data_IF_898691644250
#
_entry.id   IF_898691644250
#
_cell.length_a   1.000
_cell.length_b   1.000
_cell.length_c   1.000
_cell.angle_alpha   90.00
_cell.angle_beta   90.00
_cell.angle_gamma   90.00
#
_symmetry.space_group_name_H-M   'P 1'
#
loop_
_entity.id
_entity.type
_entity.pdbx_description
1 polymer ?
#
# COMPACT_ATOMS: atom_id res chain seq x y z
N UNK A 1 -7.80 3.14 -14.96
CA UNK A 1 -6.57 3.65 -15.06
C UNK A 1 -5.41 2.75 -14.35
N UNK A 2 -4.45 2.36 -15.57
CA UNK A 2 -3.58 1.29 -14.91
C UNK A 2 -2.03 2.06 -14.74
N UNK A 3 -1.19 1.72 -13.69
CA UNK A 3 0.02 2.59 -13.04
C UNK A 3 0.48 0.90 -12.79
N UNK A 4 1.77 0.73 -13.32
CA UNK A 4 2.80 0.01 -13.34
C UNK A 4 3.59 0.29 -11.67
N UNK A 5 3.55 -0.50 -10.64
CA UNK A 5 4.59 -0.38 -9.83
C UNK A 5 6.14 -0.34 -10.77
N UNK A 6 7.00 0.84 -10.42
CA UNK A 6 8.69 -0.02 -11.62
C UNK A 6 9.67 0.55 -9.84
N UNK A 7 8.54 0.44 -8.67
CA UNK A 7 9.45 0.98 -7.65
C UNK A 7 10.80 -0.80 -7.09
N UNK A 8 11.24 -1.27 -7.55
CA UNK A 8 11.87 -2.10 -7.34
C UNK A 8 11.99 -3.41 -8.55
N UNK A 9 13.79 -3.52 -8.56
CA UNK A 9 14.55 -4.27 -9.22
C UNK A 9 13.64 -5.34 -10.32
N UNK A 10 14.12 -5.65 -11.49
CA UNK A 10 13.65 -6.93 -12.39
C UNK A 10 13.23 -7.76 -12.48
N UNK A 11 12.75 -7.87 -11.01
CA UNK A 11 12.37 -9.19 -10.66
C UNK A 11 11.16 -9.36 -9.67
N UNK A 12 10.63 -8.22 -9.94
CA UNK A 12 9.07 -7.71 -9.25
C UNK A 12 7.90 -7.61 -10.43
N UNK A 13 7.43 -8.06 -10.57
CA UNK A 13 6.00 -7.46 -11.84
C UNK A 13 4.78 -7.55 -11.13
N UNK A 14 4.10 -6.33 -11.18
CA UNK A 14 2.90 -6.45 -10.41
C UNK A 14 2.25 -5.20 -11.34
N UNK A 15 0.91 -5.51 -11.29
CA UNK A 15 -0.03 -4.37 -11.71
C UNK A 15 -1.37 -3.76 -10.53
N UNK A 16 -1.16 -2.46 -10.48
CA UNK A 16 -1.95 -2.02 -9.32
C UNK A 16 -3.10 -0.99 -10.04
N UNK A 17 -4.21 -1.48 -10.11
CA UNK A 17 -5.37 -0.80 -10.66
C UNK A 17 -6.43 -0.15 -9.28
N UNK A 18 -6.66 1.22 -9.59
CA UNK A 18 -7.52 1.84 -8.92
C UNK A 18 -8.58 2.45 -9.33
N UNK A 19 -10.14 1.96 -8.32
CA UNK A 19 -11.27 2.35 -9.24
C UNK A 19 -11.83 3.42 -7.99
N UNK A 20 -12.48 3.94 -8.38
CA UNK A 20 -13.12 5.24 -7.91
C UNK A 20 -14.51 4.87 -8.35
N UNK A 21 -15.62 4.64 -7.10
CA UNK A 21 -17.08 4.02 -6.90
C UNK A 21 -17.58 5.25 -5.99
N UNK A 22 -18.53 4.83 -5.86
CA UNK A 22 -19.53 5.71 -4.74
C UNK A 22 -19.89 5.61 -3.46
N UNK A 23 -20.56 6.35 -2.52
CA UNK A 23 -20.78 5.96 -1.30
C UNK A 23 -21.57 4.52 -1.11
N UNK A 24 -22.49 3.99 -2.27
CA UNK A 24 -22.99 2.67 -2.53
C UNK A 24 -22.09 1.55 -2.36
N UNK A 25 -20.89 1.59 -2.93
CA UNK A 25 -19.65 1.26 -2.99
C UNK A 25 -18.97 0.53 -2.13
N UNK A 26 -19.24 0.94 -0.60
CA UNK A 26 -18.57 1.03 0.45
C UNK A 26 -18.57 -0.39 1.02
N UNK A 27 -17.83 -0.85 1.33
CA UNK A 27 -17.79 -2.22 1.89
C UNK A 27 -18.31 -2.02 3.26
N UNK A 28 -19.32 -2.87 3.48
CA UNK A 28 -20.16 -3.34 4.91
C UNK A 28 -18.96 -4.47 5.98
N UNK A 29 -18.86 -3.53 6.94
CA UNK A 29 -17.93 -4.57 7.55
C UNK A 29 -18.96 -4.88 8.63
N UNK A 30 -18.73 -5.89 9.39
CA UNK A 30 -19.46 -6.27 10.43
C UNK A 30 -19.08 -7.06 11.78
N UNK A 31 -18.35 -6.15 12.32
CA UNK A 31 -17.51 -6.50 13.72
C UNK A 31 -18.56 -6.35 15.23
N UNK A 32 -17.57 -7.16 15.94
CA UNK A 32 -18.10 -7.38 17.37
C UNK A 32 -18.73 -6.27 18.00
N UNK A 33 -18.59 -4.97 17.73
CA UNK A 33 -18.68 -3.70 18.28
C UNK A 33 -19.92 -3.15 17.17
N UNK A 34 -20.18 -3.25 16.57
CA UNK A 34 -21.69 -3.22 15.49
C UNK A 34 -20.37 -3.34 14.33
N UNK A 35 -22.07 -2.87 13.23
CA UNK A 35 -21.34 -2.87 11.77
C UNK A 35 -20.87 -1.39 11.61
N UNK A 36 -20.53 -1.19 10.35
CA UNK A 36 -19.45 0.02 10.45
C UNK A 36 -19.51 -0.31 8.47
N UNK A 37 -19.20 1.05 8.06
CA UNK A 37 -18.95 0.62 6.67
C UNK A 37 -17.23 1.08 6.20
N UNK A 38 -16.83 0.47 5.05
CA UNK A 38 -15.19 1.14 4.89
C UNK A 38 -15.40 1.97 3.86
N UNK A 39 -14.43 2.91 3.41
CA UNK A 39 -14.71 3.39 2.13
C UNK A 39 -13.30 2.96 1.28
N UNK A 40 -12.51 2.58 1.60
CA UNK A 40 -10.81 2.27 0.99
C UNK A 40 -11.25 0.58 1.08
N UNK A 41 -10.75 0.04 0.29
CA UNK A 41 -10.64 -1.38 -0.10
C UNK A 41 -9.38 -1.55 -1.00
N UNK A 42 -8.19 -2.50 -0.45
CA UNK A 42 -6.82 -2.87 -0.90
C UNK A 42 -7.64 -4.70 -1.06
N UNK A 43 -7.22 -5.25 -2.79
CA UNK A 43 -6.77 -6.47 -2.62
C UNK A 43 -5.55 -6.47 -3.09
N UNK A 44 -5.08 -7.48 -2.36
CA UNK A 44 -3.70 -8.14 -2.87
C UNK A 44 -3.86 -9.83 -3.13
N UNK A 45 -3.24 -9.86 -4.25
CA UNK A 45 -3.70 -11.00 -5.41
C UNK A 45 -2.28 -11.59 -5.25
N UNK A 46 -2.05 -12.87 -5.12
CA UNK A 46 -0.44 -13.22 -4.75
C UNK A 46 -0.74 -15.01 -5.72
N UNK A 47 -0.83 -15.40 -6.38
CA UNK A 47 -1.00 -16.45 -7.32
C UNK A 47 0.44 -17.33 -7.12
N UNK A 48 0.00 -18.70 -6.58
CA UNK A 48 1.45 -19.14 -6.92
C UNK A 48 2.52 -19.31 -7.53
N UNK A 49 1.37 -18.69 -9.07
CA UNK A 49 2.41 -19.08 -10.47
C UNK A 49 3.57 -17.71 -10.04
N UNK A 50 3.14 -16.66 -9.24
CA UNK A 50 3.68 -15.35 -9.38
C UNK A 50 5.40 -15.70 -8.81
N UNK A 51 5.85 -17.04 -7.96
CA UNK A 51 6.99 -17.44 -7.67
C UNK A 51 7.23 -18.85 -7.88
N UNK A 52 6.46 -19.19 -9.51
CA UNK A 52 7.14 -20.42 -10.06
C UNK A 52 6.46 -21.55 -9.45
N UNK A 53 5.37 -21.51 -8.43
CA UNK A 53 5.19 -22.40 -7.91
C UNK A 53 3.26 -23.26 -8.43
N UNK A 54 3.39 -24.47 -8.31
CA UNK A 54 1.63 -24.86 -8.84
C UNK A 54 1.33 -24.82 -7.59
N UNK A 55 -0.05 -24.02 -7.15
CA UNK A 55 -1.20 -24.15 -6.01
C UNK A 55 -2.37 -23.54 -6.15
N UNK A 56 -3.30 -23.74 -5.57
CA UNK A 56 -4.73 -23.39 -5.74
C UNK A 56 -5.20 -22.64 -6.03
N UNK A 57 -5.87 -21.83 -7.12
CA UNK A 57 -6.07 -21.01 -6.95
C UNK A 57 -7.94 -20.68 -6.72
N UNK A 58 -8.06 -19.75 -5.89
CA UNK A 58 -9.75 -19.36 -5.67
C UNK A 58 -9.94 -19.20 -4.21
N UNK A 59 -9.10 -19.24 -2.78
CA UNK A 59 -9.21 -18.83 -1.81
C UNK A 59 -8.44 -17.72 -0.86
N UNK A 60 -8.45 -16.97 -0.82
CA UNK A 60 -7.54 -15.77 -0.44
C UNK A 60 -6.69 -16.87 0.61
N UNK A 61 -5.13 -16.46 0.69
CA UNK A 61 -4.15 -16.95 1.45
C UNK A 61 -4.08 -16.20 2.90
N UNK A 62 -3.60 -16.85 4.02
CA UNK A 62 -3.34 -15.95 4.92
C UNK A 62 -2.24 -14.65 4.64
N UNK A 63 -1.57 -14.93 3.66
CA UNK A 63 -0.48 -13.63 2.84
C UNK A 63 -1.08 -13.22 2.37
N UNK A 64 -1.62 -13.18 1.39
CA UNK A 64 -2.63 -11.71 0.90
C UNK A 64 -3.36 -10.91 1.55
N UNK A 65 -4.38 -12.20 2.96
CA UNK A 65 -4.79 -10.93 3.94
C UNK A 65 -3.78 -10.39 4.49
N UNK A 66 -2.96 -10.72 4.91
CA UNK A 66 -1.88 -10.04 6.14
C UNK A 66 -1.22 -8.51 5.30
N UNK A 67 -0.74 -9.43 3.88
CA UNK A 67 0.17 -8.30 2.95
C UNK A 67 -1.03 -6.90 2.51
N UNK A 68 -2.06 -7.53 1.92
CA UNK A 68 -3.02 -6.50 2.05
C UNK A 68 -3.25 -5.49 3.16
N UNK A 69 -3.72 -5.92 4.06
CA UNK A 69 -3.49 -4.98 5.61
C UNK A 69 -2.69 -4.19 5.98
N UNK A 70 -1.60 -4.43 5.29
CA UNK A 70 -0.15 -4.07 5.90
C UNK A 70 -0.14 -2.99 4.59
N UNK A 71 -0.92 -3.27 3.32
CA UNK A 71 -0.40 -1.73 2.25
C UNK A 71 -1.83 -1.44 2.49
N UNK A 72 -2.92 -1.92 2.99
CA UNK A 72 -4.08 -0.44 3.48
C UNK A 72 -3.45 0.90 4.80
N UNK A 73 -3.07 0.05 5.48
CA UNK A 73 -2.71 0.59 6.47
C UNK A 73 -1.42 1.75 5.95
N UNK A 74 -0.51 1.16 5.32
CA UNK A 74 0.43 2.09 4.94
C UNK A 74 -0.09 3.47 3.84
N UNK A 75 -1.33 3.35 3.39
CA UNK A 75 -2.20 4.31 2.44
C UNK A 75 -3.20 4.94 3.04
N UNK A 76 -3.64 4.37 4.13
CA UNK A 76 -5.15 4.69 4.71
C UNK A 76 -4.88 6.18 5.52
N UNK A 77 -3.99 6.67 6.21
CA UNK A 77 -3.83 8.10 6.76
C UNK A 77 -3.27 9.13 5.72
N UNK A 78 -3.11 8.52 4.29
CA UNK A 78 -2.84 9.85 3.37
C UNK A 78 -3.65 10.03 2.76
N UNK A 79 -5.27 9.31 2.78
CA UNK A 79 -6.37 9.59 2.08
C UNK A 79 -6.60 10.72 2.42
N UNK A 80 -7.31 11.31 1.76
CA UNK A 80 -8.67 12.42 1.96
C UNK A 80 -9.89 11.93 2.66
N UNK A 81 -10.04 13.00 3.46
CA UNK A 81 -11.71 12.85 4.26
C UNK A 81 -13.05 12.67 3.61
N UNK A 82 -13.57 11.91 3.83
CA UNK A 82 -14.63 11.59 2.91
C UNK A 82 -15.78 13.05 2.61
N UNK A 83 -15.76 14.40 3.45
CA UNK A 83 -16.18 15.66 2.87
C UNK A 83 -15.24 16.02 2.09
N UNK A 84 -14.19 15.77 1.81
CA UNK A 84 -13.11 16.42 0.98
C UNK A 84 -12.98 16.08 -0.82
N UNK A 85 -13.23 14.61 -0.38
CA UNK A 85 -13.06 13.43 -1.36
C UNK A 85 -14.22 12.30 -1.32
N UNK A 86 -15.39 12.62 -1.92
CA UNK A 86 -16.19 11.98 -1.26
C UNK A 86 -16.68 10.54 -2.19
N UNK A 87 -15.69 9.66 -2.42
CA UNK A 87 -15.04 8.41 -3.38
C UNK A 87 -15.05 7.13 -2.08
N UNK A 88 -15.49 6.27 -3.23
CA UNK A 88 -15.21 5.19 -2.69
C UNK A 88 -14.11 4.63 -3.45
N UNK A 89 -12.67 4.09 -2.71
CA UNK A 89 -11.66 3.76 -3.43
C UNK A 89 -11.44 1.98 -3.26
N UNK A 90 -11.29 1.76 -4.24
CA UNK A 90 -11.09 0.30 -4.60
C UNK A 90 -9.65 -0.30 -5.28
N UNK A 91 -8.76 -0.49 -4.59
CA UNK A 91 -7.49 -0.89 -5.01
C UNK A 91 -7.44 -2.58 -5.24
N UNK A 92 -6.65 -2.89 -6.42
CA UNK A 92 -6.38 -4.23 -6.80
C UNK A 92 -5.07 -4.37 -7.16
N UNK A 93 -3.95 -5.20 -6.37
CA UNK A 93 -2.97 -5.52 -6.99
C UNK A 93 -2.62 -6.79 -7.30
N UNK A 94 -2.31 -7.42 -8.89
CA UNK A 94 -2.27 -8.27 -9.26
C UNK A 94 -0.35 -8.64 -9.18
N UNK A 95 -0.65 -9.72 -8.55
CA UNK A 95 1.28 -9.78 -8.69
C UNK A 95 1.23 -11.15 -9.45
N UNK A 96 2.42 -10.54 -10.48
CA UNK A 96 2.11 -11.62 -11.61
C UNK A 96 4.15 -12.50 -11.61
N UNK A 97 5.06 -11.70 -10.84
CA UNK A 97 6.13 -12.27 -10.84
C UNK A 97 6.47 -11.49 -9.49
N UNK A 98 7.69 -12.66 -8.58
CA UNK A 98 7.89 -11.69 -7.16
C UNK A 98 9.11 -12.58 -6.99
N UNK A 99 10.85 -12.23 -6.48
CA UNK A 99 11.03 -12.04 -5.64
C UNK A 99 11.69 -11.07 -5.28
N UNK A 100 11.25 -11.12 -3.93
CA UNK A 100 11.26 -9.59 -3.19
C UNK A 100 9.86 -9.26 -2.57
N UNK A 101 9.66 -8.24 -2.08
CA UNK A 101 8.76 -7.50 -1.08
C UNK A 101 7.97 -6.94 -1.79
N UNK A 102 7.17 -8.09 -2.64
CA UNK A 102 5.50 -7.78 -3.13
C UNK A 102 4.92 -6.70 -2.31
N UNK A 103 5.21 -6.85 -1.45
CA UNK A 103 3.73 -5.82 -0.42
C UNK A 103 4.32 -4.86 -0.31
N UNK A 104 5.46 -4.25 -0.35
CA UNK A 104 5.93 -2.99 -0.54
C UNK A 104 6.19 -2.23 -1.77
N UNK A 105 6.06 -3.06 -2.77
CA UNK A 105 5.45 -2.76 -4.03
C UNK A 105 4.31 -2.69 -4.08
N UNK A 106 3.31 -3.16 -3.35
CA UNK A 106 1.93 -2.54 -4.08
C UNK A 106 1.91 -1.32 -3.02
N UNK A 107 2.51 -0.78 -1.81
CA UNK A 107 2.67 0.11 -1.19
C UNK A 107 2.70 1.22 -2.50
N UNK A 108 3.52 1.30 -3.01
CA UNK A 108 4.39 2.10 -4.20
C UNK A 108 3.00 2.19 -5.13
N UNK A 109 3.51 1.13 -5.62
CA UNK A 109 1.54 0.92 -6.63
C UNK A 109 0.76 1.76 -6.49
N UNK A 110 -0.20 1.30 -5.17
CA UNK A 110 -1.45 2.15 -4.91
C UNK A 110 -1.50 3.46 -4.76
N UNK A 111 0.33 3.89 -4.03
CA UNK A 111 -0.13 5.53 -4.04
C UNK A 111 0.17 5.97 -5.63
N UNK A 112 0.99 5.38 -6.37
CA UNK A 112 0.68 6.05 -7.78
C UNK A 112 -0.60 6.01 -8.41
N UNK A 113 -0.96 4.73 -8.15
CA UNK A 113 -1.82 4.85 -9.02
C UNK A 113 -3.49 5.32 -8.78
N UNK A 114 -3.42 5.65 -7.23
CA UNK A 114 -4.66 6.86 -6.86
C UNK A 114 -4.10 8.04 -7.12
N UNK A 115 -3.10 8.75 -6.97
CA UNK A 115 -2.37 9.93 -7.72
C UNK A 115 -2.96 10.29 -9.18
N UNK A 116 -2.58 8.97 -9.77
CA UNK A 116 -2.81 8.66 -11.40
C UNK A 116 -4.36 8.80 -11.61
N UNK A 117 -5.43 8.37 -11.02
CA UNK A 117 -6.61 8.48 -10.65
C UNK A 117 -7.11 9.89 -10.39
N UNK A 118 -6.86 10.34 -9.78
CA UNK A 118 -6.76 11.90 -9.28
C UNK A 118 -6.92 11.75 -7.97
N UNK A 119 -6.72 11.04 -7.37
CA UNK A 119 -7.40 11.43 -5.83
C UNK A 119 -6.34 12.23 -5.24
N UNK A 120 -6.58 13.31 -4.42
CA UNK A 120 -6.13 14.13 -3.29
C UNK A 120 -4.78 14.04 -1.97
N UNK A 121 -3.93 12.84 -2.63
CA UNK A 121 -3.22 12.23 -1.14
C UNK A 121 -2.48 13.17 -0.42
N UNK A 122 -2.31 13.06 0.95
CA UNK A 122 -2.13 14.06 1.27
C UNK A 122 -0.41 14.44 1.14
N UNK A 123 -0.10 12.94 0.79
CA UNK A 123 1.43 12.73 0.55
C UNK A 123 1.79 11.24 -0.43
N UNK A 124 2.42 11.14 -1.13
CA UNK A 124 3.39 9.91 -1.93
C UNK A 124 3.48 8.64 -0.83
N UNK A 125 3.50 7.79 -0.66
CA UNK A 125 3.81 7.03 0.29
C UNK A 125 4.38 5.86 -0.63
N UNK A 126 5.95 5.62 -0.05
CA UNK A 126 7.33 4.90 -0.35
C UNK A 126 6.94 3.51 0.56
N UNK A 127 7.25 2.12 0.21
CA UNK A 127 7.73 0.93 1.04
C UNK A 127 9.13 0.17 0.65
N UNK A 128 9.62 -0.20 1.69
CA UNK A 128 11.12 -1.00 1.65
C UNK A 128 10.74 -2.19 2.36
N UNK A 129 11.76 -3.04 2.14
CA UNK A 129 12.02 -4.17 3.00
C UNK A 129 13.18 -4.24 3.20
N UNK A 130 13.67 -4.29 4.12
CA UNK A 130 14.72 -4.63 4.91
C UNK A 130 14.94 -6.02 5.65
N UNK A 131 16.26 -6.19 5.71
CA UNK A 131 16.97 -7.63 6.36
C UNK A 131 17.91 -7.37 7.23
N UNK A 132 18.21 -8.45 7.97
CA UNK A 132 19.31 -7.80 9.01
C UNK A 132 20.12 -9.68 9.26
N UNK A 133 21.18 -9.82 9.15
CA UNK A 133 22.14 -10.97 9.19
C UNK A 133 22.58 -10.97 10.15
N UNK A 134 23.06 -11.30 11.58
CA UNK A 134 23.38 -11.49 12.20
C UNK A 134 24.61 -12.49 12.79
N UNK A 135 25.70 -12.48 12.87
CA UNK A 135 26.67 -13.24 13.69
C UNK A 135 27.40 -13.19 14.73
N UNK A 136 27.38 -13.81 15.45
CA UNK A 136 28.28 -13.44 16.60
C UNK A 136 27.45 -11.77 17.77
N UNK A 137 28.91 -10.88 17.54
CA UNK A 137 28.92 -9.63 17.43
C UNK A 137 29.08 -8.71 16.40
N UNK A 138 28.80 -9.16 15.39
CA UNK A 138 28.74 -8.58 13.66
C UNK A 138 27.73 -8.69 13.42
N UNK A 139 27.04 -7.42 12.42
CA UNK A 139 25.66 -7.70 12.28
C UNK A 139 25.58 -6.89 10.77
N UNK A 140 24.87 -6.93 9.71
CA UNK A 140 24.84 -6.14 8.29
C UNK A 140 22.92 -6.17 8.30
N UNK A 141 22.51 -4.76 7.60
CA UNK A 141 21.35 -4.27 7.73
C UNK A 141 21.57 -4.43 6.10
N UNK A 142 20.56 -5.26 5.34
CA UNK A 142 20.62 -5.39 3.89
C UNK A 142 19.01 -4.62 3.36
N UNK A 143 18.94 -3.60 2.46
CA UNK A 143 17.90 -3.20 2.06
C UNK A 143 17.32 -3.66 0.80
N UNK A 144 15.51 -3.95 0.87
CA UNK A 144 15.36 -4.41 -0.53
C UNK A 144 15.54 -5.72 -0.61
N UNK A 145 15.67 -6.43 -0.18
CA UNK A 145 15.61 -7.47 0.17
C UNK A 145 14.78 -8.96 -0.95
N UNK A 146 15.95 -9.89 -1.21
CA UNK A 146 15.23 -10.70 -2.44
C UNK A 146 14.20 -11.97 -1.29
N UNK A 147 13.72 -12.79 -1.71
CA UNK A 147 13.10 -13.52 -1.17
C UNK A 147 13.92 -14.50 -0.03
N UNK A 148 15.01 -15.31 -1.21
CA UNK A 148 16.32 -15.98 -0.26
C UNK A 148 17.31 -15.14 0.97
N UNK A 149 16.96 -14.05 1.21
CA UNK A 149 17.49 -13.05 2.19
C UNK A 149 16.20 -12.80 3.55
N UNK A 150 15.21 -13.22 2.85
CA UNK A 150 13.85 -12.71 3.76
C UNK A 150 13.93 -14.31 4.23
N UNK A 151 14.46 -15.41 4.07
CA UNK A 151 14.06 -17.23 3.99
C UNK A 151 15.37 -16.79 5.58
N UNK A 152 16.49 -17.01 5.07
CA UNK A 152 17.94 -17.15 5.65
C UNK A 152 18.07 -15.74 6.19
N UNK A 153 17.39 -14.52 6.88
CA UNK A 153 18.07 -13.58 7.44
C UNK A 153 17.23 -13.78 9.01
N UNK A 154 18.01 -12.92 9.92
CA UNK A 154 18.16 -13.40 11.14
C UNK A 154 16.66 -12.22 11.97
N UNK A 155 16.45 -11.37 10.85
CA UNK A 155 15.28 -10.21 10.98
C UNK A 155 14.75 -10.08 9.58
N UNK A 156 13.61 -9.85 9.19
CA UNK A 156 13.32 -9.04 7.90
C UNK A 156 12.13 -8.11 8.64
N UNK A 157 12.14 -6.71 8.06
CA UNK A 157 11.59 -5.60 8.71
C UNK A 157 10.35 -4.68 7.05
N UNK A 158 9.78 -5.06 6.77
CA UNK A 158 8.98 -3.77 6.01
C UNK A 158 8.45 -2.03 6.70
N UNK A 159 8.84 -1.00 5.88
CA UNK A 159 8.73 0.03 6.69
C UNK A 159 7.92 0.53 5.44
N UNK A 160 7.30 1.47 5.48
CA UNK A 160 6.18 2.03 4.69
C UNK A 160 5.77 3.48 5.07
N UNK A 161 6.17 4.90 4.02
CA UNK A 161 5.97 6.00 4.91
C UNK A 161 6.42 6.88 3.81
N UNK A 162 5.84 8.35 4.23
CA UNK A 162 6.35 9.38 3.39
C UNK A 162 7.31 10.05 3.52
N UNK A 163 7.84 11.27 2.50
CA UNK A 163 9.13 11.99 3.13
C UNK A 163 8.98 12.60 4.53
N UNK A 164 8.06 12.54 5.53
CA UNK A 164 7.51 13.10 6.64
C UNK A 164 8.08 12.08 7.98
N UNK A 165 7.44 10.57 7.56
CA UNK A 165 7.42 9.98 8.57
C UNK A 165 6.89 8.86 8.30
N UNK A 166 7.17 7.67 9.14
CA UNK A 166 6.84 6.15 8.77
C UNK A 166 5.13 6.02 8.76
N UNK A 167 3.98 5.55 8.20
CA UNK A 167 2.76 5.08 8.28
C UNK A 167 2.44 3.81 8.65
N UNK A 168 3.21 2.59 8.17
CA UNK A 168 3.01 1.44 8.44
C UNK A 168 4.54 0.11 9.18
N UNK A 169 4.52 0.02 9.87
CA UNK A 169 5.88 -1.03 10.31
C UNK A 169 5.30 -2.38 10.41
N UNK A 170 5.93 -3.30 9.74
CA UNK A 170 5.57 -4.84 9.92
C UNK A 170 7.31 -5.33 10.41
N UNK A 171 7.35 -6.26 11.06
CA UNK A 171 8.61 -6.49 11.38
C UNK A 171 8.34 -8.06 11.95
N UNK A 172 9.52 -9.13 11.33
CA UNK A 172 9.55 -10.92 11.74
C UNK A 172 11.02 -10.57 12.76
N UNK A 173 11.00 -10.92 13.57
CA UNK A 173 12.44 -11.34 14.50
C UNK A 173 12.37 -13.35 14.57
N UNK A 174 13.53 -13.84 13.80
CA UNK A 174 13.55 -15.13 14.17
C UNK A 174 14.98 -15.35 14.87
N UNK A 175 15.92 -14.17 15.60
CA UNK A 175 16.57 -14.36 16.21
C UNK A 175 16.11 -14.14 17.95
N UNK A 176 16.67 -14.39 19.25
CA UNK A 176 16.31 -13.98 20.94
C UNK A 176 16.21 -12.81 20.96
N UNK A 177 16.96 -12.29 20.41
CA UNK A 177 16.65 -10.21 20.31
C UNK A 177 17.56 -9.57 19.40
N UNK A 178 17.45 -8.41 19.32
CA UNK A 178 17.62 -6.84 18.60
C UNK A 178 17.83 -6.29 19.34
N UNK A 179 19.06 -5.13 19.45
CA UNK A 179 19.56 -3.80 20.47
C UNK A 179 18.54 -2.71 19.31
N UNK A 180 18.61 -2.00 20.33
CA UNK A 180 18.19 -0.91 19.79
C UNK A 180 19.03 -0.15 19.17
N UNK A 181 20.38 -0.35 19.18
CA UNK A 181 21.18 0.21 18.46
C UNK A 181 20.80 -0.12 16.93
N UNK A 182 20.87 -1.44 16.40
CA UNK A 182 20.58 -2.14 15.68
C UNK A 182 19.46 -1.97 14.52
N UNK A 183 17.92 -1.45 15.61
CA UNK A 183 16.83 -0.85 15.14
C UNK A 183 17.20 0.53 15.15
N UNK A 184 18.02 1.72 15.42
CA UNK A 184 18.10 3.01 14.97
C UNK A 184 18.85 2.79 13.55
N UNK A 185 19.74 2.31 13.67
CA UNK A 185 20.50 1.73 12.49
C UNK A 185 19.99 1.67 10.99
N UNK A 186 18.79 0.77 11.18
CA UNK A 186 17.95 -0.20 10.81
C UNK A 186 16.80 0.51 9.88
N UNK A 187 16.27 1.57 10.53
CA UNK A 187 15.26 2.85 10.19
C UNK A 187 15.99 3.41 9.57
N UNK A 188 17.04 3.81 10.28
CA UNK A 188 17.76 4.93 9.22
C UNK A 188 17.87 5.02 7.84
N UNK A 189 18.87 3.56 8.10
CA UNK A 189 18.98 2.86 6.41
C UNK A 189 17.64 2.82 5.45
N UNK A 190 16.79 2.65 6.22
CA UNK A 190 15.12 1.83 5.55
C UNK A 190 14.86 3.29 5.27
N UNK A 191 14.61 4.67 5.93
CA UNK A 191 15.01 6.41 5.41
C UNK A 191 15.19 6.28 4.21
N UNK A 192 16.52 6.24 4.23
CA UNK A 192 17.13 6.58 2.57
C UNK A 192 17.02 5.72 1.62
N UNK A 193 16.54 5.09 2.15
CA UNK A 193 15.94 3.72 1.20
C UNK A 193 14.49 4.06 0.32
N UNK A 194 13.59 5.00 1.19
CA UNK A 194 12.23 5.03 1.23
C UNK A 194 12.42 6.37 0.09
N UNK A 195 13.37 7.20 0.70
CA UNK A 195 13.21 8.62 -0.22
C UNK A 195 13.90 8.34 -1.77
N UNK A 196 14.62 7.25 -1.44
CA UNK A 196 15.18 7.26 -2.92
C UNK A 196 13.97 6.54 -4.14
N UNK A 197 13.58 5.38 -3.21
CA UNK A 197 12.38 4.83 -3.66
C UNK A 197 11.06 6.59 -4.61
N UNK A 198 10.72 7.00 -3.14
CA UNK A 198 9.88 7.85 -3.71
C UNK A 198 10.86 9.05 -4.98
N UNK A 199 12.17 9.36 -4.97
CA UNK A 199 12.10 9.83 -6.14
C UNK A 199 11.99 9.02 -7.44
N UNK A 200 12.15 7.87 -7.43
CA UNK A 200 11.93 7.45 -8.60
C UNK A 200 10.39 7.00 -8.97
N UNK A 201 9.86 6.93 -8.13
CA UNK A 201 8.20 7.51 -8.00
C UNK A 201 7.92 9.07 -8.65
N UNK A 202 8.44 9.77 -8.33
CA UNK A 202 8.36 11.19 -9.20
C UNK A 202 8.81 11.01 -10.20
N UNK A 203 9.18 10.21 -10.69
CA UNK A 203 9.62 10.46 -12.61
C UNK A 203 8.68 9.93 -13.17
N UNK A 204 7.73 9.00 -12.48
CA UNK A 204 6.86 8.62 -13.18
C UNK A 204 5.28 9.82 -12.81
N UNK A 205 5.30 10.31 -11.41
CA UNK A 205 3.86 10.73 -11.06
C UNK A 205 4.17 11.47 -9.85
N UNK A 206 4.91 12.41 -9.61
CA UNK A 206 4.89 13.44 -8.53
C UNK A 206 3.79 14.35 -8.06
N UNK A 207 2.79 14.70 -8.63
CA UNK A 207 1.38 14.96 -8.07
C UNK A 207 0.42 14.30 -8.34
N UNK A 208 -0.80 14.39 -7.70
CA UNK A 208 -2.05 13.72 -8.16
C UNK A 208 -2.38 14.71 -9.39
N UNK A 209 -3.20 13.73 -10.29
CA UNK A 209 -3.53 14.32 -11.60
C UNK A 209 -4.68 15.87 -10.70
N UNK A 210 -5.08 16.60 -11.66
CA UNK A 210 -5.83 17.60 -11.44
C UNK A 210 -7.58 17.61 -11.33
N UNK A 211 -7.54 16.50 -12.47
CA UNK A 211 -8.80 16.02 -12.71
C UNK A 211 -8.74 15.00 -12.61
N UNK A 212 -10.15 13.97 -11.99
CA UNK A 212 -10.91 12.82 -11.94
C UNK A 212 -10.49 12.46 -13.47
N UNK A 213 -10.42 10.78 -13.57
CA UNK A 213 -11.34 10.22 -14.79
C UNK A 213 -12.45 10.55 -14.97
N UNK A 214 -11.94 10.81 -16.74
CA UNK A 214 -13.61 11.26 -17.22
C UNK A 214 -15.06 9.67 -16.70
N UNK A 215 -14.27 8.71 -16.67
CA UNK A 215 -15.01 7.27 -16.69
C UNK A 215 -15.16 7.23 -15.15
N UNK A 216 -14.44 8.15 -14.41
CA UNK A 216 -15.35 7.77 -12.91
C UNK A 216 -16.99 8.41 -12.81
N UNK A 217 -17.95 7.72 -11.69
CA UNK A 217 -18.97 8.76 -11.06
C UNK A 217 -18.33 10.07 -11.48
N UNK A 218 -19.36 11.27 -11.11
CA UNK A 218 -19.40 12.59 -11.04
C UNK A 218 -19.70 12.46 -9.95
N UNK A 219 -19.50 13.12 -8.68
CA UNK A 219 -20.00 13.42 -7.09
C UNK A 219 -20.37 14.83 -7.63
N UNK A 220 -21.68 15.40 -7.20
CA UNK A 220 -21.82 17.01 -7.09
C UNK A 220 -22.30 17.24 -5.81
N UNK A 221 -21.47 17.86 -4.98
CA UNK A 221 -22.15 18.51 -3.56
C UNK A 221 -22.99 19.97 -3.56
N UNK A 222 -23.77 19.93 -3.42
CA UNK A 222 -24.88 20.61 -3.24
C UNK A 222 -25.53 21.22 -2.14
N UNK A 223 -24.98 22.19 -1.56
CA UNK A 223 -25.72 22.85 -0.29
C UNK A 223 -26.91 23.54 -0.77
N UNK A 224 -27.61 23.31 -0.59
CA UNK A 224 -29.00 23.76 -0.05
C UNK A 224 -29.53 24.01 1.51
N UNK A 225 -30.68 25.07 1.52
CA UNK A 225 -31.31 25.42 2.51
C UNK A 225 -32.53 24.09 3.04
N UNK A 226 -32.72 24.03 4.41
CA UNK A 226 -33.18 22.79 4.97
C UNK A 226 -34.75 22.45 4.65
N UNK A 227 -35.39 24.20 3.93
CA UNK A 227 -36.66 24.02 3.75
C UNK A 227 -36.60 23.64 2.32
N UNK A 228 -35.99 23.54 1.49
CA UNK A 228 -35.91 23.26 0.34
C UNK A 228 -35.38 22.28 -0.45
N UNK A 229 -35.82 21.27 1.00
CA UNK A 229 -34.86 19.52 0.93
C UNK A 229 -36.03 18.88 -0.29
N UNK A 230 -37.43 19.02 0.48
CA UNK A 230 -38.38 19.08 -0.70
C UNK A 230 -38.21 18.83 -1.74
N UNK A 231 -37.91 20.09 -2.00
CA UNK A 231 -38.05 21.06 -3.77
C UNK A 231 -37.04 20.10 -4.53
N UNK A 232 -35.37 19.36 -4.15
CA UNK A 232 -34.28 18.83 -4.55
C UNK A 232 -34.91 17.38 -5.09
N UNK A 233 -35.31 16.49 -3.44
CA UNK A 233 -35.32 15.28 -3.18
C UNK A 233 -36.95 14.62 -4.27
N UNK A 234 -37.62 15.69 -4.24
CA UNK A 234 -39.28 15.20 -4.99
C UNK A 234 -40.16 14.57 -4.15
#
# INVERSE_FOLDING_TARGET
QWSSSAASDVYKRQLVVSTLGTGQDEQRIDAIDGEYTENFMLHYNFPPYSVGEVGRIGSTSRREIGHGKLAWRAIHPMLPSKEKFPYTYRVVSEITESNGSSSMATVCGTSMSLMDAGVPLERPVAGIAMGLIKENDKYVILSDILGDEDHLGDMDFKVAGTSEGITSLQMDIKITSITAEIMEEALAQAKDGRFHILGEMAKAIDKPNQSISQYAPTITNLQINKDKIREVIG
#
